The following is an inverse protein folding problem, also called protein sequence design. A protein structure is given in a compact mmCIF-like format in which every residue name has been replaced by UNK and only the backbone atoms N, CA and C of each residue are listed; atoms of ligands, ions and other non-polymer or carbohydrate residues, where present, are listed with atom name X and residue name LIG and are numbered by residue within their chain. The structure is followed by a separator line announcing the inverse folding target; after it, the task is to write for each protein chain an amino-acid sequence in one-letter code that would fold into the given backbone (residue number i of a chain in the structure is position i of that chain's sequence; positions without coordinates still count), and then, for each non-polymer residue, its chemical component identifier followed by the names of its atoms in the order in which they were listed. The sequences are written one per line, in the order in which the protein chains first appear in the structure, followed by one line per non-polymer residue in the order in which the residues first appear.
data_IF_208181163923
#
_entry.id   IF_208181163923
#
_cell.length_a   1.000
_cell.length_b   1.000
_cell.length_c   1.000
_cell.angle_alpha   90.00
_cell.angle_beta   90.00
_cell.angle_gamma   90.00
#
_symmetry.space_group_name_H-M   'P 1'
#
loop_
_entity.id
_entity.type
_entity.pdbx_description
1 polymer ?
#
# COMPACT_ATOMS: atom_id res chain seq x y z
N UNK A 1 12.24 0.96 -21.36
CA UNK A 1 12.09 2.33 -22.23
C UNK A 1 11.91 3.42 -21.22
N UNK A 2 11.21 3.44 -20.20
CA UNK A 2 11.14 4.62 -19.33
C UNK A 2 11.58 5.25 -18.42
N UNK A 3 12.23 3.88 -17.49
CA UNK A 3 13.15 4.00 -16.83
C UNK A 3 14.58 4.57 -17.30
N UNK A 4 15.29 4.21 -18.36
CA UNK A 4 16.41 4.35 -19.01
C UNK A 4 16.40 5.79 -19.31
N UNK A 5 15.45 6.41 -20.42
CA UNK A 5 15.21 7.73 -20.46
C UNK A 5 14.92 8.53 -19.24
N UNK A 6 14.18 8.60 -18.09
CA UNK A 6 14.17 9.09 -16.96
C UNK A 6 15.19 9.31 -16.23
N UNK A 7 16.40 8.25 -16.33
CA UNK A 7 17.95 8.25 -15.72
C UNK A 7 18.77 9.11 -16.57
N UNK A 8 18.60 8.81 -17.57
CA UNK A 8 19.15 9.83 -18.95
C UNK A 8 19.26 11.78 -18.63
N UNK A 9 18.10 11.99 -18.16
CA UNK A 9 17.35 12.64 -18.15
C UNK A 9 17.51 13.34 -16.62
N UNK A 10 17.64 12.91 -15.66
CA UNK A 10 17.71 12.81 -14.47
C UNK A 10 19.49 13.51 -14.06
N UNK A 11 20.20 12.62 -14.48
CA UNK A 11 20.99 12.85 -14.34
C UNK A 11 21.66 14.22 -14.97
N UNK A 12 21.24 14.71 -16.26
CA UNK A 12 21.45 16.03 -16.55
C UNK A 12 20.94 17.26 -16.17
N UNK A 13 19.72 16.83 -15.79
CA UNK A 13 19.04 17.42 -14.41
C UNK A 13 19.64 18.32 -13.29
N UNK A 14 20.17 17.39 -12.78
CA UNK A 14 20.82 16.98 -11.45
C UNK A 14 21.89 18.12 -11.46
N UNK A 15 22.43 17.85 -12.50
CA UNK A 15 24.05 18.18 -13.41
C UNK A 15 23.32 20.31 -12.84
N UNK A 16 22.62 20.50 -13.61
CA UNK A 16 22.32 22.04 -14.22
C UNK A 16 21.39 22.43 -13.10
N UNK A 17 20.55 22.31 -12.12
CA UNK A 17 20.09 22.86 -11.61
C UNK A 17 19.86 23.02 -9.57
N UNK A 18 21.60 22.09 -9.19
CA UNK A 18 21.62 21.95 -7.39
C UNK A 18 20.44 21.56 -7.09
N UNK A 19 19.34 20.56 -7.39
CA UNK A 19 18.42 20.53 -6.92
C UNK A 19 18.10 18.96 -6.11
N UNK A 20 18.37 19.30 -4.65
CA UNK A 20 18.28 18.63 -3.89
C UNK A 20 16.69 17.37 -3.95
N UNK A 21 16.45 16.58 -4.91
CA UNK A 21 15.77 15.09 -5.21
C UNK A 21 15.62 14.59 -4.47
N UNK A 22 16.83 14.36 -3.33
CA UNK A 22 16.94 13.09 -2.46
C UNK A 22 15.60 12.92 -1.46
N UNK A 23 15.25 14.32 -1.15
CA UNK A 23 13.47 14.22 0.14
C UNK A 23 12.35 14.67 -0.38
N UNK A 24 12.60 14.64 -1.99
CA UNK A 24 10.70 14.20 -3.09
C UNK A 24 9.97 13.25 -2.92
N UNK A 25 8.87 13.06 -2.53
CA UNK A 25 7.93 12.18 -2.70
C UNK A 25 7.78 11.75 -3.97
N UNK A 26 7.71 10.71 -4.56
CA UNK A 26 8.12 9.87 -5.69
C UNK A 26 7.45 10.82 -6.77
N UNK A 27 5.87 10.49 -6.52
CA UNK A 27 4.90 11.32 -7.71
C UNK A 27 5.37 12.94 -7.82
N UNK A 28 6.16 13.49 -7.07
CA UNK A 28 6.19 14.86 -7.06
C UNK A 28 7.67 14.77 -8.17
N UNK A 29 8.05 14.18 -7.82
CA UNK A 29 9.82 14.09 -8.82
C UNK A 29 9.19 13.68 -9.95
N UNK A 30 8.28 12.78 -10.60
CA UNK A 30 7.58 12.61 -11.72
C UNK A 30 7.14 13.68 -12.39
N UNK A 31 6.62 14.12 -11.59
CA UNK A 31 5.48 15.72 -11.94
C UNK A 31 6.72 16.71 -12.14
N UNK A 32 7.59 17.34 -11.58
CA UNK A 32 8.77 17.73 -12.13
C UNK A 32 9.68 17.63 -13.35
N UNK A 33 9.50 15.99 -13.54
CA UNK A 33 10.13 15.59 -14.35
C UNK A 33 9.49 16.23 -16.02
N UNK A 34 7.65 15.93 -15.70
CA UNK A 34 6.87 16.14 -16.60
C UNK A 34 6.78 17.76 -17.02
N UNK A 35 6.94 18.20 -15.83
CA UNK A 35 6.84 20.10 -15.86
C UNK A 35 8.05 20.23 -16.59
N UNK A 36 9.01 20.05 -16.50
CA UNK A 36 10.24 20.09 -17.72
C UNK A 36 10.16 19.86 -19.09
N UNK A 37 9.56 18.55 -19.26
CA UNK A 37 9.54 18.42 -20.80
C UNK A 37 8.39 18.86 -21.27
N UNK A 38 7.19 19.02 -20.55
CA UNK A 38 6.18 19.64 -20.97
C UNK A 38 6.61 21.50 -21.19
N UNK A 39 7.29 21.43 -20.76
CA UNK A 39 7.43 23.24 -20.13
C UNK A 39 5.82 24.28 -19.88
N UNK A 40 5.36 23.37 -18.93
CA UNK A 40 3.83 23.60 -18.79
C UNK A 40 4.19 23.84 -16.89
N UNK A 41 3.21 24.14 -16.30
CA UNK A 41 3.52 24.17 -14.74
C UNK A 41 1.85 22.93 -14.61
N UNK A 42 1.76 22.56 -13.05
CA UNK A 42 0.98 21.81 -12.55
C UNK A 42 0.50 22.54 -11.25
N UNK A 43 -0.07 23.02 -11.04
CA UNK A 43 -0.53 23.38 -9.68
C UNK A 43 -0.77 22.31 -8.57
N UNK A 44 -0.92 21.22 -8.76
CA UNK A 44 -1.23 19.96 -8.03
C UNK A 44 -1.20 18.49 -8.44
N UNK A 45 -0.63 17.66 -7.84
CA UNK A 45 -0.73 16.37 -8.61
C UNK A 45 -2.32 15.61 -8.68
N UNK A 46 -2.78 15.65 -9.81
CA UNK A 46 -4.06 15.30 -10.24
C UNK A 46 -4.19 13.88 -9.69
N UNK A 47 -5.64 13.88 -9.07
CA UNK A 47 -6.34 13.15 -8.48
C UNK A 47 -6.66 11.23 -9.83
N UNK A 48 -6.41 10.23 -9.52
CA UNK A 48 -6.59 9.55 -11.00
C UNK A 48 -8.17 9.00 -10.90
N UNK A 49 -8.65 9.11 -11.84
CA UNK A 49 -9.36 8.53 -12.16
C UNK A 49 -9.68 7.01 -12.06
N UNK A 50 -10.18 6.26 -11.12
CA UNK A 50 -10.51 4.53 -11.29
C UNK A 50 -11.83 4.43 -12.08
N UNK A 51 -11.62 3.79 -13.01
CA UNK A 51 -12.93 3.57 -14.25
C UNK A 51 -13.45 1.92 -13.40
N UNK A 52 -14.82 2.57 -13.08
CA UNK A 52 -15.88 1.37 -12.41
C UNK A 52 -15.41 -0.31 -12.96
N UNK A 53 -15.73 -1.04 -11.79
CA UNK A 53 -15.74 -2.61 -12.53
C UNK A 53 -16.81 -3.24 -11.45
N UNK A 54 -17.25 -3.98 -12.18
CA UNK A 54 -18.30 -5.02 -11.24
C UNK A 54 -17.71 -5.67 -10.65
N UNK A 55 -18.15 -4.87 -9.22
CA UNK A 55 -17.48 -6.54 -8.10
C UNK A 55 -18.79 -6.19 -7.09
N UNK A 56 -19.86 -6.78 -7.65
CA UNK A 56 -21.26 -7.05 -7.23
C UNK A 56 -21.31 -8.41 -6.84
N UNK A 57 -20.66 -9.40 -7.58
CA UNK A 57 -20.57 -10.49 -6.55
C UNK A 57 -19.90 -10.85 -5.58
N UNK A 58 -19.23 -10.12 -5.21
CA UNK A 58 -17.74 -10.11 -4.15
C UNK A 58 -18.66 -9.94 -2.60
N UNK A 59 -18.61 -10.99 -2.00
CA UNK A 59 -19.27 -10.30 -0.39
C UNK A 59 -18.58 -9.65 0.28
N UNK A 60 -19.17 -8.26 0.14
CA UNK A 60 -18.01 -7.36 0.87
C UNK A 60 -19.53 -6.95 2.05
N UNK A 61 -19.05 -6.65 3.26
CA UNK A 61 -19.85 -5.75 4.47
C UNK A 61 -20.29 -4.69 3.51
N UNK A 62 -20.86 -4.38 3.64
CA UNK A 62 -21.69 -3.12 3.77
C UNK A 62 -21.16 -1.90 4.34
N UNK A 63 -21.03 -2.03 5.53
CA UNK A 63 -20.66 -1.07 6.43
C UNK A 63 -19.11 -0.61 5.96
N UNK A 64 -18.64 0.07 5.49
CA UNK A 64 -17.40 0.09 5.11
C UNK A 64 -16.35 0.54 6.36
N UNK A 65 -17.20 1.35 6.99
CA UNK A 65 -16.04 1.81 8.35
C UNK A 65 -15.59 0.57 9.08
N UNK A 66 -16.25 -0.38 9.09
CA UNK A 66 -15.72 -1.84 9.43
C UNK A 66 -14.54 -2.63 8.61
N UNK A 67 -14.60 -2.59 7.76
CA UNK A 67 -13.75 -3.04 6.57
C UNK A 67 -11.98 -2.03 6.71
N UNK A 68 -11.52 -3.29 7.03
CA UNK A 68 -9.89 -3.39 6.58
C UNK A 68 -9.67 -3.79 5.84
N UNK A 69 -8.47 -3.57 4.76
CA UNK A 69 -7.58 -4.62 4.43
C UNK A 69 -6.21 -4.64 4.38
N UNK A 70 -5.70 -5.68 4.32
CA UNK A 70 -4.66 -6.14 4.99
C UNK A 70 -3.58 -6.78 3.51
N UNK A 71 -2.60 -5.98 3.12
CA UNK A 71 -2.01 -6.82 2.59
C UNK A 71 -0.52 -6.89 2.34
N UNK A 72 -0.08 -8.12 2.79
CA UNK A 72 1.22 -8.71 3.28
C UNK A 72 2.53 -8.45 2.37
N UNK A 73 1.72 -8.96 1.08
CA UNK A 73 3.13 -9.45 0.07
C UNK A 73 3.99 -7.48 0.05
N UNK A 74 4.83 -8.05 -0.41
CA UNK A 74 6.00 -6.98 -0.81
C UNK A 74 6.99 -7.63 -2.20
N UNK A 75 7.68 -7.22 -3.09
CA UNK A 75 8.38 -7.30 -3.62
C UNK A 75 9.60 -8.28 -3.75
N UNK A 76 10.31 -8.10 -2.53
CA UNK A 76 11.16 -8.67 -1.76
C UNK A 76 11.11 -9.00 -0.27
N UNK A 77 11.86 -9.94 0.17
CA UNK A 77 11.63 -10.59 1.36
C UNK A 77 12.17 -9.31 2.33
N UNK A 78 12.96 -8.93 2.46
CA UNK A 78 13.40 -7.51 3.56
C UNK A 78 12.28 -6.38 3.65
N UNK A 79 11.53 -6.22 2.79
CA UNK A 79 10.34 -5.47 2.33
C UNK A 79 8.63 -6.19 3.00
N UNK A 80 9.12 -7.01 3.98
CA UNK A 80 8.05 -8.29 3.83
C UNK A 80 7.82 -8.34 5.85
N UNK A 81 7.04 -7.45 6.72
CA UNK A 81 7.26 -7.69 7.92
C UNK A 81 6.25 -9.48 7.92
N UNK A 82 6.64 -10.49 8.95
CA UNK A 82 6.21 -11.46 8.96
C UNK A 82 4.70 -11.96 8.98
N UNK A 83 4.14 -12.99 7.96
CA UNK A 83 3.02 -12.89 8.10
C UNK A 83 2.09 -13.33 8.95
N UNK A 84 2.73 -13.82 9.81
CA UNK A 84 2.08 -14.41 11.52
C UNK A 84 1.87 -12.84 12.05
N UNK A 85 2.74 -12.18 11.77
CA UNK A 85 2.35 -10.84 12.14
C UNK A 85 0.57 -10.08 12.12
N UNK A 86 0.77 -9.59 10.70
CA UNK A 86 -0.83 -9.67 9.98
C UNK A 86 -1.64 -10.59 10.73
N UNK A 87 -1.58 -11.43 10.74
CA UNK A 87 -2.54 -12.60 11.37
C UNK A 87 -3.18 -12.68 13.11
N UNK A 88 -2.30 -12.02 13.18
CA UNK A 88 -2.00 -11.57 15.28
C UNK A 88 -2.72 -9.82 15.56
N UNK A 89 -2.40 -8.55 14.53
CA UNK A 89 -2.73 -7.92 14.03
C UNK A 89 -4.73 -8.24 13.54
N UNK A 90 -5.05 -8.63 12.36
CA UNK A 90 -6.32 -9.14 11.99
C UNK A 90 -6.91 -10.17 13.05
N UNK A 91 -6.18 -10.92 13.45
CA UNK A 91 -7.40 -11.50 15.07
C UNK A 91 -7.84 -10.44 15.83
N UNK A 92 -6.88 -9.48 16.20
CA UNK A 92 -6.95 -8.12 17.32
C UNK A 92 -8.19 -7.39 16.70
N UNK A 93 -7.86 -6.91 15.57
CA UNK A 93 -8.88 -6.14 15.54
C UNK A 93 -10.66 -7.24 14.86
N UNK A 94 -10.16 -8.47 14.63
CA UNK A 94 -11.51 -9.02 14.18
C UNK A 94 -12.39 -8.84 15.79
N UNK A 95 -11.51 -8.84 16.87
CA UNK A 95 -12.21 -9.37 18.35
C UNK A 95 -12.54 -7.57 18.71
N UNK A 96 -12.29 -6.84 18.30
CA UNK A 96 -12.24 -5.71 18.40
C UNK A 96 -14.36 -5.12 17.11
N UNK A 97 -14.42 -5.99 16.68
CA UNK A 97 -15.86 -5.87 15.52
C UNK A 97 -15.55 -5.71 14.01
N UNK A 98 -14.18 -5.53 13.68
CA UNK A 98 -13.59 -5.08 12.34
C UNK A 98 -14.01 -6.53 11.49
N UNK A 99 -14.28 -6.31 9.99
CA UNK A 99 -14.25 -7.29 9.46
C UNK A 99 -12.69 -6.97 8.41
N UNK A 100 -11.97 -8.34 7.98
CA UNK A 100 -10.57 -7.99 8.16
C UNK A 100 -10.34 -8.78 6.11
N UNK A 101 -10.65 -7.96 5.57
CA UNK A 101 -10.24 -8.93 3.74
C UNK A 101 -8.34 -8.65 3.51
N UNK A 102 -8.38 -9.81 3.10
CA UNK A 102 -6.11 -9.95 2.87
C UNK A 102 -6.50 -9.82 1.05
N UNK A 103 -5.72 -9.17 0.88
CA UNK A 103 -5.15 -8.97 -0.53
C UNK A 103 -4.04 -9.31 -0.52
N UNK A 104 -4.45 -10.87 -1.47
CA UNK A 104 -3.01 -11.71 -1.72
C UNK A 104 -2.50 -11.96 -3.17
N UNK A 105 -1.39 -11.07 -3.36
CA UNK A 105 -1.06 -10.98 -4.74
C UNK A 105 -1.03 -12.65 -5.33
N UNK A 106 -0.25 -12.82 -6.85
CA UNK A 106 -0.96 -14.29 -7.42
C UNK A 106 0.20 -15.17 -6.96
N UNK A 107 1.69 -14.42 -6.78
CA UNK A 107 2.82 -15.30 -6.54
C UNK A 107 3.13 -15.48 -5.06
N UNK A 108 1.54 -15.22 -4.26
CA UNK A 108 1.40 -15.76 -2.74
C UNK A 108 0.32 -16.45 -2.39
N UNK A 109 0.15 -17.41 -3.22
CA UNK A 109 -0.71 -18.87 -2.77
C UNK A 109 -0.65 -19.38 -1.63
N UNK A 110 0.50 -19.76 -0.89
CA UNK A 110 0.93 -20.30 0.20
C UNK A 110 0.06 -19.44 1.71
N UNK A 111 0.45 -17.57 1.33
CA UNK A 111 -0.52 -17.36 2.07
C UNK A 111 -1.68 -17.11 1.97
N UNK A 112 -1.89 -17.38 0.91
CA UNK A 112 -3.99 -17.80 0.56
C UNK A 112 -4.46 -18.97 1.67
N UNK A 113 -3.79 -20.24 1.85
CA UNK A 113 -4.29 -20.91 2.23
C UNK A 113 -4.27 -20.65 3.64
N UNK A 114 -3.16 -19.88 4.60
CA UNK A 114 -2.98 -19.85 5.54
C UNK A 114 -4.34 -19.04 6.15
N UNK A 115 -4.66 -17.34 5.22
CA UNK A 115 -5.98 -16.85 5.51
C UNK A 115 -7.03 -18.04 5.08
N UNK A 116 -7.07 -18.44 4.59
CA UNK A 116 -8.21 -19.45 4.57
C UNK A 116 -8.76 -20.53 5.53
N UNK A 117 -7.88 -20.95 5.86
CA UNK A 117 -7.41 -22.04 7.32
C UNK A 117 -7.51 -21.01 8.65
N UNK A 118 -7.50 -19.42 8.95
CA UNK A 118 -7.47 -18.87 9.64
C UNK A 118 -9.28 -17.89 9.57
N UNK A 119 -10.12 -18.18 8.78
CA UNK A 119 -11.40 -18.29 8.38
C UNK A 119 -11.36 -16.34 8.15
N UNK A 120 -10.63 -16.20 7.03
CA UNK A 120 -10.37 -14.64 6.80
C UNK A 120 -10.72 -14.60 5.13
N UNK A 121 -11.44 -13.44 4.92
CA UNK A 121 -11.76 -13.88 3.56
C UNK A 121 -10.38 -12.44 2.69
N UNK A 122 -10.68 -13.53 1.30
CA UNK A 122 -9.35 -12.75 0.76
C UNK A 122 -10.41 -12.63 -0.92
N UNK A 123 -10.74 -11.42 -0.65
CA UNK A 123 -12.13 -11.11 -2.22
C UNK A 123 -11.41 -10.96 -3.52
N UNK A 124 -9.95 -11.15 -3.88
CA UNK A 124 -9.62 -11.55 -5.10
C UNK A 124 -9.40 -12.55 -5.28
N UNK A 125 -9.97 -13.81 -4.61
CA UNK A 125 -9.78 -15.43 -4.82
C UNK A 125 -11.22 -16.17 -4.85
N UNK A 126 -11.35 -17.21 -5.92
CA UNK A 126 -12.60 -17.79 -5.62
C UNK A 126 -11.95 -19.48 -6.17
N UNK A 127 -12.61 -20.44 -5.27
CA UNK A 127 -12.00 -21.53 -5.33
C UNK A 127 -10.51 -21.86 -5.69
N UNK A 128 -9.51 -20.70 -5.47
CA UNK A 128 -8.23 -21.25 -5.22
C UNK A 128 -7.72 -20.30 -6.40
N UNK A 129 -8.66 -20.05 -6.93
CA UNK A 129 -8.36 -18.92 -8.63
C UNK A 129 -8.58 -17.57 -8.24
N UNK A 130 -7.97 -16.49 -8.71
CA UNK A 130 -7.62 -15.07 -8.45
C UNK A 130 -8.81 -15.03 -9.86
N UNK A 131 -9.51 -14.28 -9.55
CA UNK A 131 -11.40 -13.81 -9.79
C UNK A 131 -10.65 -12.51 -11.02
N UNK A 132 -9.88 -11.93 -11.05
CA UNK A 132 -9.37 -10.73 -11.93
C UNK A 132 -7.91 -10.47 -12.25
N UNK A 133 -7.15 -10.04 -12.88
CA UNK A 133 -5.90 -9.74 -13.37
C UNK A 133 -6.02 -8.23 -13.59
N UNK A 134 -7.05 -7.59 -13.38
CA UNK A 134 -7.14 -6.59 -14.24
C UNK A 134 -6.87 -5.66 -12.42
N UNK A 135 -6.22 -4.36 -12.58
CA UNK A 135 -5.93 -3.32 -11.55
C UNK A 135 -7.04 -2.95 -11.03
N UNK A 136 -8.25 -2.53 -12.06
CA UNK A 136 -9.37 -1.92 -11.70
C UNK A 136 -10.51 -2.81 -10.52
N UNK A 137 -9.96 -3.83 -11.01
CA UNK A 137 -10.79 -5.12 -9.40
C UNK A 137 -10.33 -4.48 -8.23
N UNK A 138 -9.37 -4.97 -7.92
CA UNK A 138 -8.33 -4.71 -6.87
C UNK A 138 -8.87 -2.99 -6.09
N UNK A 139 -8.74 -2.40 -7.55
CA UNK A 139 -8.86 -0.99 -6.93
C UNK A 139 -10.69 -0.51 -6.44
N UNK A 140 -11.90 -1.10 -7.47
CA UNK A 140 -12.68 -1.23 -6.53
C UNK A 140 -13.27 -2.02 -5.25
N UNK A 141 -12.36 -3.16 -5.04
CA UNK A 141 -12.71 -3.70 -3.68
C UNK A 141 -12.29 -2.64 -2.47
N UNK A 142 -10.97 -1.95 -3.07
CA UNK A 142 -10.19 -0.83 -2.43
C UNK A 142 -11.15 0.36 -1.70
N UNK A 143 -12.50 0.48 -2.27
CA UNK A 143 -13.41 1.37 -2.12
C UNK A 143 -14.06 0.84 -1.31
N UNK A 144 -14.51 -0.38 -0.59
CA UNK A 144 -14.93 -0.83 0.02
C UNK A 144 -14.28 -1.24 1.37
N UNK A 145 -13.19 -0.72 1.11
CA UNK A 145 -11.92 -0.62 2.45
C UNK A 145 -12.45 0.61 3.03
N UNK A 146 -12.17 1.00 4.63
CA UNK A 146 -11.97 2.13 4.78
C UNK A 146 -10.60 2.46 5.25
N UNK A 147 -9.12 1.26 5.35
CA UNK A 147 -8.33 1.88 5.23
C UNK A 147 -7.30 0.36 4.62
N UNK A 148 -6.69 0.78 4.41
CA UNK A 148 -5.19 -0.33 4.23
C UNK A 148 -4.36 -0.65 5.32
N UNK A 149 -4.03 -1.82 5.64
CA UNK A 149 -2.59 -2.46 6.17
C UNK A 149 -1.68 -3.13 5.40
N UNK A 150 -0.45 -3.01 5.67
CA UNK A 150 0.34 -3.22 4.16
C UNK A 150 1.96 -2.88 4.34
N UNK A 151 2.98 -3.94 3.68
CA UNK A 151 4.30 -3.67 3.69
C UNK A 151 4.15 -2.38 2.41
N UNK A 152 5.56 -1.91 2.17
CA UNK A 152 5.78 -1.09 1.04
C UNK A 152 5.28 -1.80 0.13
N UNK A 153 4.79 -1.86 -0.75
CA UNK A 153 4.43 -2.76 -2.05
C UNK A 153 3.32 -2.03 -2.91
N UNK A 154 3.08 -2.96 -4.62
CA UNK A 154 2.44 -2.37 -5.54
C UNK A 154 0.70 -2.12 -4.81
N UNK A 155 0.02 -3.23 -4.04
CA UNK A 155 -1.23 -3.17 -3.81
C UNK A 155 -1.64 -1.97 -2.63
N UNK A 156 -0.49 -1.46 -2.07
CA UNK A 156 -0.28 0.30 -1.51
C UNK A 156 -0.79 0.82 -2.28
N UNK A 157 -0.43 1.32 -3.12
CA UNK A 157 -0.62 2.22 -4.27
C UNK A 157 -2.00 2.33 -5.22
N UNK A 158 -2.63 0.99 -5.46
CA UNK A 158 -3.86 0.79 -5.85
C UNK A 158 -4.24 1.36 -4.77
N UNK A 159 -4.42 1.33 -3.48
CA UNK A 159 -5.85 1.59 -2.47
C UNK A 159 -5.48 3.15 -2.38
N UNK A 160 -4.52 3.85 -2.73
CA UNK A 160 -4.16 4.81 -2.29
C UNK A 160 -4.74 5.81 -3.46
N UNK A 161 -3.83 5.41 -4.91
CA UNK A 161 -5.21 5.67 -5.90
C UNK A 161 -6.59 5.77 -5.84
N UNK A 162 -7.08 4.60 -5.10
CA UNK A 162 -8.41 4.85 -4.73
C UNK A 162 -9.28 5.57 -3.85
N UNK A 163 -8.44 6.71 -3.43
CA UNK A 163 -9.03 7.11 -2.20
C UNK A 163 -8.43 6.64 -0.99
N UNK A 164 -8.02 5.43 -0.51
CA UNK A 164 -8.36 4.81 0.38
C UNK A 164 -6.69 5.16 1.38
N UNK A 165 -7.00 6.07 2.57
CA UNK A 165 -5.62 5.60 3.21
C UNK A 165 -5.03 4.45 4.02
N UNK A 166 -3.72 4.75 4.09
CA UNK A 166 -3.02 3.51 4.45
C UNK A 166 -2.20 3.46 5.55
N UNK A 167 -2.18 2.82 6.08
CA UNK A 167 -1.07 2.37 7.21
C UNK A 167 -0.20 1.11 6.75
N UNK A 168 1.36 1.73 6.52
CA UNK A 168 2.50 1.66 5.34
C UNK A 168 4.01 0.58 6.44
N UNK A 169 3.99 -0.51 6.66
CA UNK A 169 5.50 -0.64 7.27
C UNK A 169 6.62 -0.75 6.12
N UNK A 170 7.74 -0.06 6.64
CA UNK A 170 9.25 0.20 5.73
C UNK A 170 9.67 -0.75 6.27
N UNK A 171 10.73 -1.62 5.49
CA UNK A 171 11.92 -2.10 6.16
C UNK A 171 13.39 -1.10 5.74
N UNK A 172 14.15 -0.61 5.35
CA UNK A 172 15.28 -0.42 4.87
C UNK A 172 14.74 1.09 3.64
N UNK A 173 13.74 0.88 3.37
CA UNK A 173 13.47 1.54 2.17
C UNK A 173 12.82 3.06 2.87
N UNK A 174 13.24 4.29 2.50
CA UNK A 174 12.39 5.54 2.78
C UNK A 174 11.73 5.58 2.71
N UNK A 175 11.06 5.60 3.47
CA UNK A 175 9.42 5.97 4.23
C UNK A 175 8.98 7.26 3.47
N UNK A 176 9.71 8.06 3.46
CA UNK A 176 9.31 9.77 2.80
C UNK A 176 9.33 9.56 1.48
N UNK A 177 9.94 8.91 1.01
CA UNK A 177 9.66 9.28 -0.61
C UNK A 177 8.51 8.20 -1.06
N UNK A 178 8.19 7.49 -0.46
CA UNK A 178 7.54 6.06 -0.88
C UNK A 178 5.84 6.75 0.08
N UNK A 179 5.82 7.47 0.30
CA UNK A 179 4.00 7.64 1.56
C UNK A 179 3.93 8.83 1.16
N UNK A 180 2.40 8.67 0.23
CA UNK A 180 2.00 9.51 -0.20
C UNK A 180 1.03 10.41 0.55
N UNK A 181 1.21 11.92 0.87
CA UNK A 181 0.83 12.77 1.29
C UNK A 181 -0.93 12.76 1.33
N UNK A 182 -1.23 12.95 2.59
CA UNK A 182 -2.78 12.48 3.20
C UNK A 182 -3.47 11.26 2.45
N UNK A 183 -2.81 10.24 2.12
CA UNK A 183 -3.40 9.08 1.93
C UNK A 183 -2.59 7.80 2.97
N UNK A 184 -1.38 7.65 3.31
CA UNK A 184 -0.35 7.05 3.56
C UNK A 184 0.14 7.50 5.39
N UNK A 185 0.40 6.94 6.09
CA UNK A 185 0.88 6.66 7.28
C UNK A 185 2.45 5.80 7.22
N UNK A 186 3.19 6.54 8.31
CA UNK A 186 4.40 5.02 7.72
C UNK A 186 4.80 4.40 8.98
N UNK A 187 5.11 3.60 8.73
CA UNK A 187 6.24 3.14 10.13
C UNK A 187 7.48 2.54 9.74
N UNK A 188 8.39 3.68 9.37
CA UNK A 188 9.72 3.16 9.50
C UNK A 188 10.87 2.66 10.40
N UNK A 189 11.04 1.21 10.39
CA UNK A 189 11.64 0.32 11.63
C UNK A 189 12.74 1.21 12.07
N UNK A 190 13.23 1.22 11.00
CA UNK A 190 14.52 2.42 11.29
C UNK A 190 14.21 3.37 12.48
N UNK A 191 13.16 4.31 12.71
CA UNK A 191 12.82 4.93 13.46
C UNK A 191 12.94 4.52 14.94
N UNK A 192 12.69 3.25 15.21
CA UNK A 192 12.49 2.69 16.21
C UNK A 192 13.68 1.71 16.73
N UNK A 193 14.58 1.49 15.75
CA UNK A 193 15.81 1.11 16.55
C UNK A 193 16.27 -0.55 15.46
N UNK A 194 15.30 -0.17 14.67
CA UNK A 194 15.37 -1.86 14.48
C UNK A 194 16.01 -1.99 12.37
N UNK A 195 16.77 -2.95 12.62
CA UNK A 195 17.90 -2.72 10.95
C UNK A 195 16.63 -4.29 10.00
N UNK A 196 16.18 -4.93 11.02
CA UNK A 196 15.18 -6.07 9.74
C UNK A 196 13.43 -6.01 10.49
N UNK A 197 13.41 -5.59 8.92
CA UNK A 197 11.46 -5.56 9.63
C UNK A 197 10.94 -6.78 9.53
N UNK A 198 12.05 -8.27 9.70
CA UNK A 198 11.20 -9.22 10.38
C UNK A 198 10.97 -9.20 11.71
N UNK A 199 12.54 -8.68 13.07
CA UNK A 199 12.54 -8.25 14.16
C UNK A 199 11.62 -7.17 14.81
N UNK A 200 11.08 -6.43 13.77
CA UNK A 200 9.70 -5.42 14.21
C UNK A 200 8.91 -5.72 14.96
N UNK A 201 8.46 -5.89 16.06
CA UNK A 201 7.70 -6.29 17.23
C UNK A 201 6.03 -5.46 17.35
N UNK A 202 5.09 -6.56 16.60
CA UNK A 202 3.86 -6.28 16.65
C UNK A 202 3.06 -5.30 17.87
N UNK A 203 3.61 -5.22 18.94
CA UNK A 203 3.34 -3.81 19.98
C UNK A 203 3.60 -2.84 19.47
N UNK A 204 4.88 -2.53 18.52
CA UNK A 204 4.70 -0.72 18.25
C UNK A 204 4.16 -0.62 17.03
N UNK A 205 3.94 -1.81 16.28
CA UNK A 205 2.96 -1.29 15.15
C UNK A 205 1.79 -1.41 15.44
N UNK A 206 1.02 -2.33 17.06
CA UNK A 206 -0.20 -1.98 17.12
C UNK A 206 -0.71 -0.59 17.56
N UNK A 207 0.31 0.01 18.55
CA UNK A 207 -0.01 1.39 18.82
C UNK A 207 0.21 2.49 17.94
N UNK A 208 1.14 2.47 17.07
CA UNK A 208 0.70 2.85 15.81
C UNK A 208 -0.13 3.02 14.76
N UNK A 209 -0.88 1.66 14.86
CA UNK A 209 -2.22 1.28 14.46
C UNK A 209 -3.20 2.12 15.07
N UNK A 210 -3.26 2.01 16.23
CA UNK A 210 -4.91 2.56 16.99
C UNK A 210 -4.97 3.94 16.64
N UNK A 211 -3.44 4.61 16.89
CA UNK A 211 -3.33 5.91 16.59
C UNK A 211 -4.05 6.37 15.07
N UNK A 212 -3.60 5.39 14.16
CA UNK A 212 -3.78 5.15 13.17
C UNK A 212 -5.67 5.37 12.88
N UNK A 213 -6.12 4.61 13.10
CA UNK A 213 -7.72 4.19 13.50
C UNK A 213 -8.51 5.19 14.12
N UNK A 214 -7.55 5.84 15.18
CA UNK A 214 -8.60 7.50 15.47
C UNK A 214 -8.22 8.16 14.51
N UNK A 215 -7.83 8.56 13.65
CA UNK A 215 -7.74 9.44 12.36
C UNK A 215 -8.16 9.12 11.31
N UNK A 216 -9.26 7.77 11.08
CA UNK A 216 -10.13 7.94 9.92
C UNK A 216 -11.15 8.30 9.70
#
# INVERSE_FOLDING_TARGET
FFSAAANFLFSDYKNKNNLEFKNLYIEQFYFNILELISNQKFDEIPNIYVPAYDITKIPINSDIKRNIGIAPGAGDNDRRWPFSNYLEIANMLRNKGYKIYFFIGPDEKNLLEECLNNNFDCPEWLNGEQISKDIRFTMNLAKKMSCLLTNDGGTSWMFQFAGVKTLKIFGLTDAKKFSRPGFSESISIQEYGYNSIIDFPVREYEIKLNSFLENL
#
